data_IF_868089767165
#
_entry.id   IF_868089767165
#
_cell.length_a   1.000
_cell.length_b   1.000
_cell.length_c   1.000
_cell.angle_alpha   90.00
_cell.angle_beta   90.00
_cell.angle_gamma   90.00
#
_symmetry.space_group_name_H-M   'P 1'
#
loop_
_entity.id
_entity.type
_entity.pdbx_description
1 polymer ?
#
# COMPACT_ATOMS: atom_id res chain seq x y z
N UNK A 1 -25.10 7.77 9.71
CA UNK A 1 -25.41 6.59 8.84
C UNK A 1 -24.10 6.75 7.92
N UNK A 2 -22.58 7.12 8.69
CA UNK A 2 -21.15 7.90 8.01
C UNK A 2 -20.10 7.20 8.26
N UNK A 3 -20.38 6.48 9.88
CA UNK A 3 -19.08 6.47 10.74
C UNK A 3 -18.57 4.84 10.48
N UNK A 4 -19.34 4.09 10.11
CA UNK A 4 -19.00 2.80 9.83
C UNK A 4 -18.25 2.77 8.79
N UNK A 5 -18.80 2.95 7.63
CA UNK A 5 -17.82 3.17 6.65
C UNK A 5 -16.57 4.02 6.38
N UNK A 6 -16.41 5.03 7.10
CA UNK A 6 -15.23 6.04 7.27
C UNK A 6 -14.11 5.17 8.00
N UNK A 7 -14.59 4.54 9.36
CA UNK A 7 -13.80 3.94 10.13
C UNK A 7 -13.65 1.99 9.50
N UNK A 8 -13.89 1.49 8.58
CA UNK A 8 -13.49 0.83 7.85
C UNK A 8 -12.41 1.12 6.47
N UNK A 9 -12.46 2.13 5.76
CA UNK A 9 -11.33 2.88 5.01
C UNK A 9 -10.22 3.53 5.56
N UNK A 10 -10.50 3.87 6.86
CA UNK A 10 -9.21 3.90 7.03
C UNK A 10 -8.49 2.58 7.73
N UNK A 11 -8.79 2.29 8.13
CA UNK A 11 -8.47 0.44 8.36
C UNK A 11 -7.53 -0.15 7.05
N UNK A 12 -8.47 0.10 6.60
CA UNK A 12 -7.90 -1.08 4.64
C UNK A 12 -6.75 0.27 4.25
N UNK A 13 -6.72 1.59 4.38
CA UNK A 13 -5.16 2.38 4.11
C UNK A 13 -4.52 1.82 5.20
N UNK A 14 -4.69 1.95 6.26
CA UNK A 14 -3.34 1.78 7.54
C UNK A 14 -2.75 0.17 6.61
N UNK A 15 -3.46 -1.03 6.41
CA UNK A 15 -3.00 -2.00 6.32
C UNK A 15 -2.48 -2.26 5.24
N UNK A 16 -2.84 -1.40 4.26
CA UNK A 16 -2.12 -1.53 2.82
C UNK A 16 -0.56 -0.96 2.86
N UNK A 17 -0.69 0.31 3.81
CA UNK A 17 0.62 0.78 3.84
C UNK A 17 1.37 0.14 4.55
N UNK A 18 1.13 -0.84 6.22
CA UNK A 18 1.76 -0.95 6.31
C UNK A 18 2.31 -2.94 5.85
N UNK A 19 1.30 -2.98 5.11
CA UNK A 19 2.03 -4.35 4.16
C UNK A 19 2.84 -4.00 3.13
N UNK A 20 2.91 -2.67 2.63
CA UNK A 20 4.08 -1.94 1.87
C UNK A 20 5.26 -1.71 2.44
N UNK A 21 5.16 -1.27 3.67
CA UNK A 21 6.54 -1.08 4.93
C UNK A 21 7.03 -2.42 4.86
N UNK A 22 6.43 -3.12 5.42
CA UNK A 22 7.09 -4.67 5.86
C UNK A 22 7.60 -5.08 4.63
N UNK A 23 7.09 -5.26 3.29
CA UNK A 23 7.58 -5.53 1.78
C UNK A 23 8.89 -4.86 1.76
N UNK A 24 8.81 -3.84 2.02
CA UNK A 24 9.98 -2.34 1.46
C UNK A 24 11.46 -2.99 2.50
N UNK A 25 11.11 -3.37 3.88
CA UNK A 25 12.25 -3.79 4.89
C UNK A 25 12.37 -5.42 5.02
N UNK A 26 11.49 -6.41 4.56
CA UNK A 26 12.05 -7.68 3.65
C UNK A 26 13.10 -7.64 2.44
N UNK A 27 12.72 -6.19 1.73
CA UNK A 27 13.19 -6.29 0.35
C UNK A 27 14.89 -5.95 0.60
N UNK A 28 15.05 -5.31 1.99
CA UNK A 28 16.25 -4.29 2.38
C UNK A 28 16.47 -3.12 1.31
N UNK A 29 15.40 -2.39 1.08
CA UNK A 29 15.39 -1.45 0.39
C UNK A 29 14.73 0.02 1.28
N UNK A 30 14.99 0.95 0.85
CA UNK A 30 14.86 2.46 1.54
C UNK A 30 13.22 3.11 0.59
N UNK A 31 12.56 3.87 1.15
CA UNK A 31 11.84 4.68 0.94
C UNK A 31 11.58 5.23 0.14
N UNK A 32 13.12 5.83 -0.24
CA UNK A 32 13.67 6.34 -1.09
C UNK A 32 14.48 6.31 -2.61
N UNK A 33 14.41 4.59 -2.15
CA UNK A 33 14.49 3.97 -3.69
C UNK A 33 13.30 3.16 -3.79
N UNK A 34 11.92 2.94 -3.33
CA UNK A 34 11.05 2.72 -3.53
C UNK A 34 10.50 3.81 -4.60
N UNK A 35 10.31 4.60 -4.21
CA UNK A 35 9.48 6.07 -4.53
C UNK A 35 10.28 6.38 -5.88
N UNK A 36 11.77 6.13 -6.11
CA UNK A 36 12.26 6.42 -7.65
C UNK A 36 11.82 5.05 -8.84
N UNK A 37 11.71 4.46 -8.18
CA UNK A 37 11.80 2.95 -8.71
C UNK A 37 10.17 3.09 -9.12
N UNK A 38 8.86 3.33 -8.02
CA UNK A 38 7.39 3.45 -8.64
C UNK A 38 7.02 5.08 -9.22
N UNK A 39 8.03 5.36 -9.41
CA UNK A 39 8.03 7.01 -9.99
C UNK A 39 6.98 8.19 -8.75
N UNK A 40 6.94 7.82 -7.35
CA UNK A 40 6.41 8.15 -6.46
C UNK A 40 7.57 9.08 -5.82
N UNK A 41 7.27 10.62 -5.52
CA UNK A 41 7.62 11.30 -4.77
C UNK A 41 8.05 10.98 -3.47
N UNK A 42 9.41 11.11 -2.71
CA UNK A 42 9.44 10.58 -1.34
C UNK A 42 8.45 11.14 -0.22
N UNK A 43 8.32 12.78 -0.47
CA UNK A 43 7.07 12.88 0.44
C UNK A 43 5.81 12.48 0.37
N UNK A 44 5.33 12.47 -0.88
CA UNK A 44 4.03 11.52 -1.30
C UNK A 44 3.84 10.28 -0.75
N UNK A 45 4.91 9.58 -1.04
CA UNK A 45 5.19 7.87 -0.54
C UNK A 45 5.08 7.79 0.90
N UNK A 46 5.94 9.05 1.87
CA UNK A 46 6.26 9.05 3.31
C UNK A 46 4.50 9.17 3.71
N UNK A 47 4.11 10.21 3.23
CA UNK A 47 2.85 10.20 3.64
C UNK A 47 1.79 9.37 3.76
N UNK A 48 1.93 8.41 2.77
CA UNK A 48 0.88 7.55 2.21
C UNK A 48 1.20 6.05 3.02
N UNK A 49 2.81 5.87 3.44
CA UNK A 49 3.01 4.89 4.16
C UNK A 49 2.64 4.94 6.20
N UNK A 50 2.19 7.08 5.62
CA UNK A 50 2.11 6.80 7.66
C UNK A 50 0.20 6.90 7.59
N UNK A 51 -0.46 6.21 6.55
CA UNK A 51 -2.09 5.97 6.85
C UNK A 51 -2.31 7.82 6.08
N UNK A 52 -1.73 9.10 5.61
CA UNK A 52 -2.08 9.82 5.77
C UNK A 52 -2.48 10.08 4.38
N UNK A 53 -2.77 9.25 3.32
CA UNK A 53 -3.43 8.99 2.11
C UNK A 53 -3.42 7.74 1.30
N UNK A 54 -4.85 7.66 0.92
CA UNK A 54 -5.19 6.07 0.01
C UNK A 54 -3.83 6.09 -1.50
N UNK A 55 -3.33 4.48 -1.40
CA UNK A 55 -2.38 3.89 -2.59
C UNK A 55 -3.60 3.67 -3.53
N UNK A 56 -2.99 4.70 -5.05
CA UNK A 56 -4.01 3.70 -5.89
C UNK A 56 -3.56 2.50 -6.53
N UNK A 57 -4.45 1.94 -7.34
CA UNK A 57 -3.30 0.31 -7.47
C UNK A 57 -2.57 0.56 -8.30
N UNK A 58 -2.42 1.87 -9.04
CA UNK A 58 -1.42 1.66 -10.14
C UNK A 58 0.35 1.66 -9.21
N UNK A 59 -0.01 2.51 -8.24
CA UNK A 59 0.90 2.57 -7.57
C UNK A 59 1.56 1.56 -6.26
N UNK A 60 0.42 0.75 -6.29
CA UNK A 60 0.51 -0.98 -5.45
C UNK A 60 1.37 -1.69 -6.36
N UNK A 61 0.94 -1.63 -7.89
CA UNK A 61 1.06 -1.98 -7.95
C UNK A 61 2.89 -1.83 -9.09
N UNK A 62 2.88 -0.95 -9.18
CA UNK A 62 4.42 -0.02 -9.55
C UNK A 62 5.25 -0.64 -8.24
N UNK A 63 5.18 -0.40 -6.97
CA UNK A 63 5.69 -0.73 -5.67
C UNK A 63 5.98 -2.47 -5.82
N UNK A 64 4.65 -3.23 -5.90
CA UNK A 64 5.54 -4.49 -6.29
C UNK A 64 6.03 -4.79 -7.21
N UNK A 65 5.93 -4.08 -8.55
CA UNK A 65 7.17 -4.25 -9.47
C UNK A 65 8.73 -3.92 -8.42
N UNK A 66 8.83 -3.12 -8.53
CA UNK A 66 9.89 -2.66 -7.75
C UNK A 66 10.35 -3.24 -6.96
N UNK A 67 9.73 -3.90 -5.83
CA UNK A 67 10.83 -5.08 -4.92
C UNK A 67 10.33 -6.07 -5.11
N UNK A 68 10.00 -6.69 -6.40
CA UNK A 68 9.73 -7.74 -6.68
C UNK A 68 8.80 -8.93 -6.23
N UNK A 69 8.04 -8.69 -5.99
CA UNK A 69 6.77 -9.08 -5.15
C UNK A 69 5.30 -9.21 -5.94
N UNK A 70 4.79 -10.31 -5.98
CA UNK A 70 2.85 -10.03 -6.38
C UNK A 70 2.30 -8.82 -5.78
N UNK A 71 1.72 -8.42 -7.07
CA UNK A 71 1.14 -7.19 -6.39
C UNK A 71 -0.23 -7.50 -5.49
N UNK A 72 -0.71 -8.92 -5.84
CA UNK A 72 -1.71 -9.33 -4.37
C UNK A 72 -1.26 -8.93 -3.03
N UNK A 73 0.14 -9.76 -3.03
CA UNK A 73 0.63 -9.39 -1.80
C UNK A 73 0.82 -8.17 -0.52
N UNK A 74 0.13 -7.46 -1.48
CA UNK A 74 0.15 -6.04 -1.37
C UNK A 74 -1.43 -5.20 -0.69
N UNK A 75 -2.50 -6.02 -1.35
CA UNK A 75 -3.44 -5.90 -1.06
C UNK A 75 -4.17 -6.58 0.64
N UNK A 76 -5.48 -5.73 1.41
CA UNK A 76 -5.59 -6.80 2.43
C UNK A 76 -6.32 -8.26 2.05
N UNK A 77 -6.33 -8.64 3.02
CA UNK A 77 -7.28 -10.06 2.65
C UNK A 77 -8.84 -9.73 2.44
N UNK A 78 -8.99 -8.66 3.10
CA UNK A 78 -10.45 -8.68 2.86
C UNK A 78 -11.02 -8.11 1.22
N UNK A 79 -9.83 -7.82 0.89
CA UNK A 79 -9.90 -7.12 -1.12
C UNK A 79 -10.47 -8.53 -1.76
N UNK A 80 -9.85 -10.00 -1.44
CA UNK A 80 -9.78 -11.23 -1.89
C UNK A 80 -10.84 -12.58 -1.45
N UNK A 81 -11.57 -11.61 -0.12
CA UNK A 81 -13.11 -12.57 0.12
C UNK A 81 -13.95 -11.71 -0.55
N UNK A 82 -14.28 -10.57 -0.85
CA UNK A 82 -14.94 -10.18 -2.06
C UNK A 82 -14.77 -10.67 -3.41
N UNK A 83 -13.53 -10.83 -3.77
CA UNK A 83 -13.80 -11.29 -5.38
C UNK A 83 -14.38 -13.07 -6.01
N UNK A 84 -14.77 -13.31 -4.28
CA UNK A 84 -15.47 -14.89 -4.65
C UNK A 84 -16.56 -15.24 -4.14
N UNK A 85 -17.48 -14.00 -3.90
CA UNK A 85 -18.59 -13.94 -3.65
C UNK A 85 -19.43 -13.22 -5.20
#
# INVERSE_FOLDING_TARGET
MQTEAYGFHMNTTIEVATRIKAAIETAERTPTWVGRKAAIALTTLNRKLDGGADFTVGEVHRIAVALRVPTASLLPDDFFEQAVA
#
